data_IF_543743623173
#
_entry.id   IF_543743623173
#
_cell.length_a   1.000
_cell.length_b   1.000
_cell.length_c   1.000
_cell.angle_alpha   90.00
_cell.angle_beta   90.00
_cell.angle_gamma   90.00
#
_symmetry.space_group_name_H-M   'P 1'
#
loop_
_entity.id
_entity.type
_entity.pdbx_description
1 polymer ?
#
# COMPACT_ATOMS: atom_id res chain seq x y z
N UNK A 1 2.86 22.70 6.05
CA UNK A 1 2.68 21.08 6.49
C UNK A 1 3.27 20.81 7.58
N UNK A 2 2.83 19.73 8.94
CA UNK A 2 3.74 19.40 10.03
C UNK A 2 4.70 18.46 9.56
N UNK A 3 5.73 19.27 10.11
CA UNK A 3 7.41 18.04 10.05
C UNK A 3 7.71 18.09 11.55
N UNK A 4 9.02 16.74 11.86
CA UNK A 4 9.20 16.74 13.52
C UNK A 4 10.71 16.32 13.07
N UNK A 5 11.86 16.80 13.27
CA UNK A 5 12.89 16.23 13.07
C UNK A 5 13.75 15.20 14.11
N UNK A 6 12.64 14.52 15.02
CA UNK A 6 12.85 13.19 15.98
C UNK A 6 12.33 12.69 15.21
N UNK A 7 11.10 12.63 14.37
CA UNK A 7 10.39 11.65 13.67
C UNK A 7 11.52 11.40 11.85
N UNK A 8 12.13 12.79 11.82
CA UNK A 8 12.90 12.13 9.97
C UNK A 8 14.26 11.72 10.93
N UNK A 9 14.46 11.42 12.04
CA UNK A 9 15.97 11.16 12.16
C UNK A 9 15.73 9.51 12.60
N UNK A 10 13.86 8.98 12.84
CA UNK A 10 13.65 7.75 13.29
C UNK A 10 13.44 7.20 11.79
N UNK A 11 13.14 7.83 10.27
CA UNK A 11 12.89 7.59 9.33
C UNK A 11 14.41 7.20 9.08
N UNK A 12 15.22 8.05 8.92
CA UNK A 12 16.51 7.65 8.19
C UNK A 12 17.02 6.47 8.96
N UNK A 13 17.20 6.37 10.35
CA UNK A 13 17.84 4.94 10.48
C UNK A 13 17.24 3.53 10.38
N UNK A 14 15.53 4.14 10.27
CA UNK A 14 14.86 3.14 9.33
C UNK A 14 15.55 2.34 7.97
N UNK A 15 15.59 3.48 7.44
CA UNK A 15 16.30 3.63 5.57
C UNK A 15 17.28 2.76 5.56
N UNK A 16 18.55 2.79 7.17
CA UNK A 16 19.07 2.45 7.04
C UNK A 16 19.29 0.47 7.38
N UNK A 17 17.98 0.49 7.97
CA UNK A 17 18.15 -0.92 8.82
C UNK A 17 17.72 -2.04 8.17
N UNK A 18 18.11 -3.01 7.66
CA UNK A 18 17.46 -4.34 6.69
C UNK A 18 16.33 -4.55 7.47
N UNK A 19 15.63 -4.98 6.27
CA UNK A 19 13.99 -5.50 6.32
C UNK A 19 13.76 -6.21 7.52
N UNK A 20 14.57 -7.45 7.40
CA UNK A 20 14.62 -8.73 8.66
C UNK A 20 15.38 -8.24 9.77
N UNK A 21 15.82 -7.07 9.80
CA UNK A 21 16.38 -6.93 11.35
C UNK A 21 15.01 -6.70 12.67
N UNK A 22 14.88 -7.34 13.78
CA UNK A 22 14.27 -7.26 14.46
C UNK A 22 13.94 -5.41 15.02
N UNK A 23 15.27 -4.96 15.36
CA UNK A 23 15.13 -3.42 15.80
C UNK A 23 14.04 -2.72 14.62
N UNK A 24 14.03 -2.88 13.24
CA UNK A 24 13.01 -2.38 12.49
C UNK A 24 11.64 -1.77 13.18
N UNK A 25 10.85 -3.17 13.74
CA UNK A 25 9.80 -2.90 14.08
C UNK A 25 9.62 -1.76 15.64
N UNK A 26 11.05 -2.01 16.25
CA UNK A 26 11.36 -0.98 17.77
C UNK A 26 11.01 0.48 17.01
N UNK A 27 12.03 0.64 15.87
CA UNK A 27 12.17 2.07 15.20
C UNK A 27 11.21 2.48 15.03
N UNK A 28 9.99 1.54 14.51
CA UNK A 28 8.64 1.97 14.10
C UNK A 28 8.04 2.31 14.99
N UNK A 29 7.79 1.67 15.78
CA UNK A 29 7.19 2.07 17.45
C UNK A 29 7.25 3.15 17.76
N UNK A 30 8.94 3.50 18.47
CA UNK A 30 9.21 5.17 18.95
C UNK A 30 8.63 6.08 17.54
N UNK A 31 8.66 5.37 15.96
CA UNK A 31 7.97 6.74 15.49
C UNK A 31 6.42 6.80 15.69
N UNK A 32 5.70 5.63 15.68
CA UNK A 32 4.46 5.87 15.84
C UNK A 32 3.88 6.28 17.42
N UNK A 33 4.75 6.34 18.54
CA UNK A 33 4.56 7.08 19.91
C UNK A 33 4.68 8.62 19.69
N UNK A 34 5.67 9.18 18.40
CA UNK A 34 5.51 10.49 18.10
C UNK A 34 4.21 10.92 17.42
N UNK A 35 4.03 10.39 16.14
CA UNK A 35 2.76 10.52 15.26
C UNK A 35 1.62 10.38 16.64
N UNK A 36 1.42 9.26 17.43
CA UNK A 36 0.24 9.69 18.21
C UNK A 36 0.47 10.62 19.42
N UNK A 37 1.50 11.36 19.60
CA UNK A 37 1.59 12.48 20.76
C UNK A 37 1.58 14.16 20.07
N UNK A 38 1.90 13.84 18.68
CA UNK A 38 1.52 15.01 17.50
C UNK A 38 0.59 15.03 17.48
N UNK A 39 -0.55 13.97 17.08
CA UNK A 39 -1.42 14.13 16.44
C UNK A 39 -2.00 15.01 15.02
N UNK A 40 -0.88 14.40 13.75
CA UNK A 40 -0.48 15.42 12.75
C UNK A 40 -1.61 15.12 11.58
N UNK A 41 -2.74 14.12 12.19
CA UNK A 41 -3.95 13.67 11.70
C UNK A 41 -5.12 13.02 12.44
N UNK A 42 -6.24 13.49 11.94
CA UNK A 42 -7.27 12.44 12.38
C UNK A 42 -7.69 11.00 11.85
N UNK A 43 -6.87 10.09 12.06
CA UNK A 43 -7.29 8.67 11.44
C UNK A 43 -8.81 8.27 11.95
N UNK A 44 -9.31 8.36 11.16
CA UNK A 44 -11.24 7.85 11.16
C UNK A 44 -11.14 6.66 11.12
N UNK A 45 -10.76 5.66 9.71
CA UNK A 45 -11.07 4.50 9.31
C UNK A 45 -10.11 3.74 8.34
N UNK A 46 -9.63 2.45 7.92
CA UNK A 46 -8.60 2.11 7.04
C UNK A 46 -9.43 2.05 5.72
N UNK A 47 -8.60 2.22 4.53
CA UNK A 47 -9.98 2.11 3.30
C UNK A 47 -9.96 1.23 2.99
N UNK A 48 -11.37 1.21 3.02
CA UNK A 48 -12.54 0.43 2.29
C UNK A 48 -11.81 -0.45 0.46
N UNK A 49 -11.24 -0.84 0.02
CA UNK A 49 -10.47 -0.86 -1.04
C UNK A 49 -11.80 -1.87 -1.45
N UNK A 50 -12.49 -1.20 -2.30
CA UNK A 50 -13.75 -1.38 -2.89
C UNK A 50 -13.18 -1.35 -4.68
N UNK A 51 -13.49 -2.29 -5.56
CA UNK A 51 -13.01 -2.86 -6.85
C UNK A 51 -14.16 -3.41 -7.30
N UNK A 52 -14.23 -2.83 -8.73
CA UNK A 52 -15.42 -3.24 -9.74
C UNK A 52 -14.79 -3.37 -11.00
N UNK A 53 -15.00 -4.53 -11.97
CA UNK A 53 -14.57 -4.86 -13.50
C UNK A 53 -15.84 -5.24 -13.92
N UNK A 54 -15.47 -5.32 -15.78
CA UNK A 54 -16.86 -6.08 -16.38
C UNK A 54 -15.44 -7.19 -17.10
N UNK A 55 -15.77 -8.23 -16.95
CA UNK A 55 -15.61 -9.31 -18.14
C UNK A 55 -16.03 -9.63 -19.46
N UNK A 56 -16.79 -8.50 -19.75
CA UNK A 56 -17.10 -8.42 -21.41
C UNK A 56 -16.27 -8.77 -22.44
N UNK A 57 -15.07 -7.84 -22.20
CA UNK A 57 -13.96 -7.74 -23.16
C UNK A 57 -12.30 -8.56 -22.67
N UNK A 58 -12.48 -8.50 -21.13
CA UNK A 58 -11.18 -8.50 -20.58
C UNK A 58 -11.30 -9.66 -19.89
N UNK A 59 -10.79 -10.18 -18.86
CA UNK A 59 -11.34 -11.08 -18.31
C UNK A 59 -9.55 -11.68 -16.80
N UNK A 60 -9.43 -13.05 -16.46
CA UNK A 60 -8.24 -12.87 -15.45
C UNK A 60 -7.82 -11.57 -14.62
N UNK A 61 -9.05 -10.91 -14.14
CA UNK A 61 -8.52 -9.87 -13.30
C UNK A 61 -8.17 -10.29 -11.99
N UNK A 62 -7.16 -9.64 -11.25
CA UNK A 62 -6.92 -9.56 -10.03
C UNK A 62 -7.81 -10.28 -8.74
N UNK A 63 -8.39 -10.57 -8.06
CA UNK A 63 -9.69 -10.42 -6.64
C UNK A 63 -9.18 -11.29 -5.76
N UNK A 64 -10.28 -11.24 -4.84
CA UNK A 64 -10.41 -12.04 -3.75
C UNK A 64 -10.37 -14.11 -4.15
N UNK A 65 -10.86 -14.09 -5.30
CA UNK A 65 -11.04 -15.54 -6.17
C UNK A 65 -9.92 -15.68 -6.55
N UNK A 66 -9.08 -14.70 -6.73
CA UNK A 66 -7.64 -14.54 -8.15
C UNK A 66 -6.36 -13.70 -7.89
N UNK A 67 -6.02 -14.29 -6.12
CA UNK A 67 -5.29 -13.13 -5.50
C UNK A 67 -3.58 -12.92 -6.12
N UNK A 68 -3.12 -12.76 -7.61
CA UNK A 68 -2.03 -13.00 -8.34
C UNK A 68 -1.34 -11.66 -7.80
N UNK A 69 -2.32 -10.62 -7.76
CA UNK A 69 -1.66 -9.40 -7.31
C UNK A 69 -2.67 -8.23 -6.68
N UNK A 70 -2.49 -6.90 -6.25
CA UNK A 70 -3.38 -6.24 -6.06
C UNK A 70 -4.37 -5.61 -7.37
N UNK A 71 -5.91 -5.39 -6.69
CA UNK A 71 -6.97 -5.32 -8.25
C UNK A 71 -7.13 -3.87 -8.11
N UNK A 72 -6.03 -2.87 -7.80
CA UNK A 72 -6.17 -1.85 -7.76
C UNK A 72 -6.05 -0.57 -9.16
N UNK A 73 -6.55 -0.18 -10.40
CA UNK A 73 -6.75 0.30 -11.43
C UNK A 73 -5.83 1.64 -11.15
N UNK A 74 -6.10 2.44 -9.73
CA UNK A 74 -5.93 3.78 -9.73
C UNK A 74 -4.57 3.81 -8.87
N UNK A 75 -3.53 2.75 -8.66
CA UNK A 75 -2.35 2.50 -8.24
C UNK A 75 -1.41 2.76 -9.26
N UNK A 76 -0.27 3.11 -8.72
CA UNK A 76 0.99 2.76 -9.56
C UNK A 76 1.44 1.41 -10.15
N UNK A 77 0.91 0.74 -9.62
CA UNK A 77 1.21 -1.10 -9.40
C UNK A 77 0.34 -1.79 -11.10
N UNK A 78 -1.05 -0.93 -11.10
CA UNK A 78 -1.90 -1.01 -12.21
C UNK A 78 -1.04 -1.71 -13.80
N UNK A 79 -0.10 -0.81 -13.79
CA UNK A 79 0.96 -1.43 -15.03
C UNK A 79 1.72 -3.25 -14.75
N UNK A 80 1.79 -3.77 -13.72
CA UNK A 80 2.07 -4.63 -13.82
C UNK A 80 0.72 -5.69 -13.95
N UNK A 81 -0.66 -5.76 -14.04
CA UNK A 81 -1.74 -5.83 -13.93
C UNK A 81 -1.91 -5.98 -15.27
N UNK A 82 -1.63 -5.02 -16.33
CA UNK A 82 -2.24 -5.63 -17.75
C UNK A 82 -1.20 -6.28 -18.18
N UNK A 83 -0.44 -7.09 -17.96
CA UNK A 83 -0.01 -8.20 -19.10
C UNK A 83 -0.42 -9.57 -18.96
N UNK A 84 -0.98 -10.01 -17.42
CA UNK A 84 -1.84 -10.59 -17.42
C UNK A 84 -3.41 -10.99 -17.43
N UNK A 85 -4.01 -10.01 -18.08
CA UNK A 85 -5.47 -10.04 -18.53
C UNK A 85 -5.57 -10.56 -20.21
N UNK A 86 -6.39 -10.94 -20.30
CA UNK A 86 -6.75 -11.95 -21.14
C UNK A 86 -8.23 -11.34 -21.90
N UNK A 87 -7.98 -11.03 -23.16
CA UNK A 87 -9.22 -10.68 -24.28
C UNK A 87 -10.06 -11.76 -24.35
N UNK A 88 -11.16 -11.88 -24.39
CA UNK A 88 -12.20 -12.79 -24.32
C UNK A 88 -12.61 -12.86 -26.46
N UNK A 89 -12.19 -12.26 -26.74
CA UNK A 89 -12.42 -11.80 -28.78
C UNK A 89 -13.85 -11.70 -28.85
N UNK A 90 -14.36 -11.03 -27.79
CA UNK A 90 -15.95 -10.29 -28.46
C UNK A 90 -15.36 -8.90 -29.06
N UNK A 91 -16.58 -8.41 -29.44
CA UNK A 91 -16.36 -7.35 -30.10
C UNK A 91 -17.41 -6.40 -29.92
#
# INVERSE_FOLDING_TARGET
>A
RWSDKRLDAIIDEMEKTAFDDPNLIKLGIEGLKIAVAEMPSIPTFGYPGVVGWDEYYWTNYPGGENSYQQPYHHWPNFKFMLPFLKPTGRK
#
